data_IF_054909434246
#
_entry.id   IF_054909434246
#
_cell.length_a   1.000
_cell.length_b   1.000
_cell.length_c   1.000
_cell.angle_alpha   90.00
_cell.angle_beta   90.00
_cell.angle_gamma   90.00
#
_symmetry.space_group_name_H-M   'P 1'
#
loop_
_entity.id
_entity.type
_entity.pdbx_description
1 polymer ?
#
# COMPACT_ATOMS: atom_id res chain seq x y z
N UNK A 1 -10.59 -10.93 82.21
CA UNK A 1 -8.67 -10.94 81.20
C UNK A 1 -9.91 -10.93 79.64
N UNK A 2 -9.67 -9.76 78.78
CA UNK A 2 -10.28 -9.61 77.57
C UNK A 2 -9.15 -9.82 76.27
N UNK A 3 -9.57 -10.93 75.54
CA UNK A 3 -8.57 -11.22 74.86
C UNK A 3 -9.38 -10.39 73.60
N UNK A 4 -8.89 -9.43 73.08
CA UNK A 4 -9.21 -8.39 72.08
C UNK A 4 -8.74 -9.00 70.45
N UNK A 5 -9.29 -10.22 69.98
CA UNK A 5 -8.42 -10.79 68.45
C UNK A 5 -8.58 -9.70 68.13
N UNK A 6 -8.12 -8.41 66.68
CA UNK A 6 -7.43 -8.02 65.96
C UNK A 6 -7.44 -9.04 65.02
N UNK A 7 -8.94 -8.88 63.84
CA UNK A 7 -9.28 -9.09 62.45
C UNK A 7 -8.34 -8.36 61.86
N UNK A 8 -7.55 -8.47 60.85
CA UNK A 8 -6.34 -7.74 60.22
C UNK A 8 -7.48 -8.07 58.52
N UNK A 9 -8.35 -7.15 57.99
CA UNK A 9 -8.85 -7.16 56.92
C UNK A 9 -7.25 -6.87 55.85
N UNK A 10 -7.53 -7.67 54.97
CA UNK A 10 -6.52 -7.77 53.85
C UNK A 10 -7.38 -7.22 52.61
N UNK A 11 -7.31 -5.94 52.26
CA UNK A 11 -7.73 -5.78 51.16
C UNK A 11 -6.67 -5.73 49.64
N UNK A 12 -7.19 -6.86 49.39
CA UNK A 12 -6.46 -7.26 48.09
C UNK A 12 -6.98 -6.55 47.11
N UNK A 13 -6.20 -5.02 46.76
CA UNK A 13 -6.23 -4.48 45.89
C UNK A 13 -6.06 -5.56 44.31
N UNK A 14 -7.18 -5.99 43.84
CA UNK A 14 -6.71 -6.39 42.11
C UNK A 14 -6.46 -5.40 41.25
N UNK A 15 -5.93 -5.19 40.51
CA UNK A 15 -4.53 -4.40 40.07
C UNK A 15 -5.07 -4.95 38.65
N UNK A 16 -6.52 -4.95 37.91
CA UNK A 16 -7.00 -5.03 36.74
C UNK A 16 -5.99 -4.54 35.34
N UNK A 17 -4.87 -5.00 35.32
CA UNK A 17 -4.38 -4.56 34.10
C UNK A 17 -5.24 -4.74 32.74
N UNK A 18 -5.68 -3.62 32.52
CA UNK A 18 -6.31 -3.27 30.94
C UNK A 18 -5.01 -3.03 30.09
N UNK A 19 -4.48 -4.29 29.60
CA UNK A 19 -3.84 -4.43 27.95
C UNK A 19 -4.24 -3.30 27.20
N UNK A 20 -3.52 -2.37 26.72
CA UNK A 20 -4.26 -1.98 25.15
C UNK A 20 -4.14 -3.04 24.71
N UNK A 21 -5.21 -3.47 23.83
CA UNK A 21 -5.25 -4.38 22.85
C UNK A 21 -4.60 -2.86 21.37
N UNK A 22 -3.33 -2.98 20.65
CA UNK A 22 -3.35 -2.71 19.87
C UNK A 22 -3.58 -3.18 18.43
N UNK A 23 -4.77 -2.97 17.57
CA UNK A 23 -5.43 -3.09 16.87
C UNK A 23 -4.38 -3.24 15.58
N UNK A 24 -3.50 -4.11 15.65
CA UNK A 24 -2.87 -4.23 14.07
C UNK A 24 -3.87 -3.89 12.93
N UNK A 25 -4.08 -2.32 12.60
CA UNK A 25 -4.82 -1.99 11.20
C UNK A 25 -4.05 -3.34 10.14
N UNK A 26 -5.39 -3.97 9.30
CA UNK A 26 -4.82 -4.74 8.15
C UNK A 26 -4.36 -3.97 7.14
N UNK A 27 -3.84 -4.47 6.04
CA UNK A 27 -2.64 -4.44 5.39
C UNK A 27 -4.01 -3.42 4.60
N UNK A 28 -3.90 -2.75 3.45
CA UNK A 28 -5.03 -2.21 2.44
C UNK A 28 -5.17 -2.96 1.74
N UNK A 29 -6.86 -3.45 1.34
CA UNK A 29 -7.03 -4.20 0.44
C UNK A 29 -6.76 -3.41 -1.06
N UNK A 30 -6.71 -2.16 -1.05
CA UNK A 30 -5.85 -1.82 -2.61
C UNK A 30 -4.83 -1.54 -2.54
N UNK A 31 -4.75 -2.12 -3.81
CA UNK A 31 -2.82 -1.96 -4.11
C UNK A 31 -2.67 -0.63 -5.53
N UNK A 32 -1.80 -0.04 -5.41
CA UNK A 32 -1.25 0.59 -6.73
C UNK A 32 0.01 0.60 -7.25
N UNK A 33 -0.06 0.11 -8.15
CA UNK A 33 1.81 -0.19 -8.94
C UNK A 33 2.04 1.12 -9.76
N UNK A 34 2.91 1.77 -9.70
CA UNK A 34 3.40 2.74 -10.86
C UNK A 34 4.55 1.32 -11.49
N UNK A 35 4.57 1.82 -12.93
CA UNK A 35 6.11 0.88 -13.40
C UNK A 35 6.62 1.74 -14.36
N UNK A 36 7.74 1.60 -14.42
CA UNK A 36 8.14 2.72 -15.39
C UNK A 36 9.81 2.73 -15.19
N UNK A 37 10.81 3.70 -15.58
CA UNK A 37 12.14 3.36 -15.86
C UNK A 37 12.53 4.96 -15.70
N UNK A 38 13.92 4.65 -14.98
CA UNK A 38 14.65 5.69 -14.54
C UNK A 38 15.23 6.60 -16.31
N UNK A 39 15.42 5.83 -17.05
CA UNK A 39 16.00 6.11 -18.63
C UNK A 39 14.43 6.55 -19.17
N UNK A 40 13.09 6.74 -18.72
CA UNK A 40 11.80 6.61 -19.52
C UNK A 40 11.76 8.49 -18.91
N UNK A 41 11.56 8.97 -20.24
CA UNK A 41 11.21 11.04 -20.51
C UNK A 41 9.83 10.47 -19.85
N UNK A 42 9.02 10.09 -20.11
CA UNK A 42 7.08 9.89 -19.83
C UNK A 42 7.19 9.72 -17.92
N UNK A 43 8.00 8.99 -17.64
CA UNK A 43 8.22 8.60 -16.43
C UNK A 43 8.66 9.69 -15.57
N UNK A 44 9.57 10.01 -16.12
CA UNK A 44 10.17 11.39 -15.32
C UNK A 44 8.95 12.53 -15.05
N UNK A 45 8.34 12.71 -16.20
CA UNK A 45 7.27 14.05 -16.49
C UNK A 45 6.40 13.52 -15.22
N UNK A 46 6.06 12.35 -15.11
CA UNK A 46 5.25 12.11 -14.03
C UNK A 46 5.29 12.07 -12.85
N UNK A 47 6.65 11.62 -12.42
CA UNK A 47 7.47 12.18 -11.34
C UNK A 47 7.61 13.01 -10.88
N UNK A 48 7.94 13.98 -11.63
CA UNK A 48 8.44 15.34 -11.20
C UNK A 48 6.75 16.63 -10.81
N UNK A 49 5.77 16.00 -11.89
CA UNK A 49 4.53 16.62 -11.93
C UNK A 49 3.35 16.13 -10.87
N UNK A 50 2.64 14.67 -11.51
CA UNK A 50 1.96 14.09 -10.53
C UNK A 50 2.28 13.53 -8.60
N UNK A 51 3.32 12.64 -8.89
CA UNK A 51 4.15 12.07 -7.69
C UNK A 51 4.14 12.69 -6.73
N UNK A 52 4.20 13.94 -6.17
CA UNK A 52 4.52 14.65 -5.09
C UNK A 52 3.02 15.02 -4.80
N UNK A 53 2.34 15.05 -5.46
CA UNK A 53 0.78 15.55 -4.95
C UNK A 53 -0.30 13.82 -4.53
N UNK A 54 0.61 12.85 -5.64
CA UNK A 54 0.11 11.73 -5.17
C UNK A 54 0.53 10.91 -3.72
N UNK A 55 1.54 11.46 -3.40
CA UNK A 55 2.16 11.15 -2.11
C UNK A 55 1.40 11.68 -0.79
N UNK A 56 1.10 12.91 -1.46
CA UNK A 56 0.55 14.04 0.01
C UNK A 56 -0.85 13.66 -0.04
N UNK A 57 -1.83 12.96 -1.10
CA UNK A 57 -3.26 12.65 -1.27
C UNK A 57 -3.42 11.94 0.17
N UNK A 58 -4.74 12.01 0.13
CA UNK A 58 -5.39 11.45 1.22
C UNK A 58 -5.92 9.75 0.51
N UNK A 59 -6.06 9.45 -0.52
CA UNK A 59 -5.89 7.88 -1.19
C UNK A 59 -4.95 7.68 -1.14
N UNK A 60 -3.34 8.21 -1.15
CA UNK A 60 -2.36 7.21 -0.72
C UNK A 60 -2.55 6.66 0.57
N UNK A 61 -3.00 7.60 1.79
CA UNK A 61 -3.11 6.99 3.03
C UNK A 61 -3.44 5.46 2.76
N UNK A 62 -4.77 5.47 1.96
CA UNK A 62 -5.65 4.09 2.17
C UNK A 62 -5.12 2.63 1.45
N UNK A 63 -3.94 3.25 0.35
CA UNK A 63 -3.84 1.94 -0.26
C UNK A 63 -2.86 1.50 -0.15
N UNK A 64 -1.89 0.14 -0.24
CA UNK A 64 -0.31 -0.33 -0.37
C UNK A 64 -0.02 0.51 -1.78
N UNK A 65 1.47 1.05 -2.02
CA UNK A 65 1.81 1.57 -3.07
C UNK A 65 3.05 1.19 -3.02
N UNK A 66 3.33 0.67 -4.62
CA UNK A 66 4.67 0.12 -5.07
C UNK A 66 5.28 0.79 -6.16
N UNK A 67 6.63 1.08 -6.29
CA UNK A 67 7.27 1.73 -7.54
C UNK A 67 8.10 0.60 -8.24
N UNK A 68 8.02 0.16 -9.51
CA UNK A 68 8.47 -0.84 -10.33
C UNK A 68 9.84 0.28 -11.21
N UNK A 69 10.87 1.18 -10.91
CA UNK A 69 11.36 1.75 -11.75
C UNK A 69 12.70 1.22 -11.75
N UNK A 70 13.48 0.30 -12.65
CA UNK A 70 14.87 0.08 -12.58
C UNK A 70 15.53 0.91 -13.79
N UNK A 71 16.62 1.10 -13.12
CA UNK A 71 17.56 1.72 -14.37
C UNK A 71 17.59 1.96 -15.47
N UNK A 72 17.59 1.16 -16.06
CA UNK A 72 16.70 0.57 -17.37
C UNK A 72 15.10 0.40 -17.64
N UNK A 73 14.78 1.24 -18.76
CA UNK A 73 13.26 0.70 -18.91
C UNK A 73 12.54 -0.45 -19.61
N UNK A 74 13.74 -1.04 -20.23
CA UNK A 74 13.72 -2.44 -21.04
C UNK A 74 13.32 -3.52 -19.62
N UNK A 75 13.80 -2.90 -18.30
CA UNK A 75 13.49 -4.42 -17.35
C UNK A 75 12.55 -4.12 -16.22
N UNK A 76 11.54 -3.22 -17.07
CA UNK A 76 10.65 -2.83 -16.16
C UNK A 76 9.44 -3.86 -15.93
N UNK A 77 9.38 -4.97 -16.63
CA UNK A 77 9.01 -6.35 -17.02
C UNK A 77 9.72 -7.33 -16.78
N UNK A 78 11.14 -6.91 -16.01
CA UNK A 78 11.73 -8.69 -15.89
C UNK A 78 11.38 -8.90 -14.80
N UNK A 79 10.93 -9.92 -14.03
CA UNK A 79 10.90 -10.61 -12.86
C UNK A 79 11.76 -9.98 -11.96
N UNK A 80 12.89 -10.03 -12.26
CA UNK A 80 13.99 -9.75 -11.35
C UNK A 80 14.06 -8.40 -10.65
N UNK A 81 13.33 -7.53 -11.53
CA UNK A 81 12.68 -5.73 -11.10
C UNK A 81 11.14 -5.92 -10.08
N UNK A 82 10.93 -7.44 -9.77
CA UNK A 82 9.64 -6.75 -9.11
C UNK A 82 9.93 -7.96 -7.51
N UNK A 83 9.33 -7.48 -6.94
CA UNK A 83 9.68 -7.83 -5.64
C UNK A 83 8.80 -9.36 -5.48
N UNK A 84 8.92 -10.33 -4.71
CA UNK A 84 8.73 -11.78 -4.96
C UNK A 84 7.32 -11.85 -4.89
N UNK A 85 6.60 -10.87 -3.49
CA UNK A 85 5.15 -10.96 -3.22
C UNK A 85 4.08 -10.66 -4.34
N UNK A 86 4.85 -9.44 -5.49
CA UNK A 86 4.28 -9.01 -6.24
C UNK A 86 4.47 -9.51 -8.09
N UNK A 87 5.14 -10.88 -7.99
CA UNK A 87 5.43 -11.38 -9.25
C UNK A 87 4.09 -12.26 -9.69
N UNK A 88 2.80 -12.83 -8.96
CA UNK A 88 1.85 -13.17 -9.25
C UNK A 88 0.89 -11.71 -9.87
N UNK A 89 1.30 -10.36 -9.72
CA UNK A 89 0.35 -9.41 -10.40
C UNK A 89 1.42 -9.35 -11.70
N UNK A 90 2.73 -9.57 -11.90
CA UNK A 90 3.40 -9.62 -13.48
C UNK A 90 2.73 -10.25 -14.36
N UNK A 91 2.46 -11.62 -14.26
CA UNK A 91 1.83 -12.72 -14.57
C UNK A 91 0.51 -12.16 -15.36
N UNK A 92 0.12 -11.14 -14.63
CA UNK A 92 -1.46 -11.01 -15.53
C UNK A 92 -1.28 -9.60 -16.17
N UNK A 93 -0.15 -8.87 -16.26
CA UNK A 93 0.03 -7.71 -16.90
C UNK A 93 0.02 -7.98 -18.42
N UNK A 94 -1.17 -7.78 -18.89
CA UNK A 94 -1.11 -7.77 -21.07
C UNK A 94 -0.01 -6.95 -21.37
N UNK A 95 0.81 -7.53 -22.08
CA UNK A 95 1.51 -6.98 -22.99
C UNK A 95 2.26 -5.89 -22.54
N UNK A 96 3.69 -6.71 -22.08
CA UNK A 96 4.23 -6.47 -21.17
C UNK A 96 5.20 -5.35 -21.86
N UNK A 97 5.09 -4.43 -21.65
CA UNK A 97 5.53 -3.00 -22.74
C UNK A 97 4.64 -2.03 -22.70
N UNK A 98 5.42 -0.57 -22.51
CA UNK A 98 4.80 0.27 -22.38
C UNK A 98 5.11 1.30 -21.35
N UNK A 99 5.29 2.24 -20.84
CA UNK A 99 5.55 2.67 -19.93
C UNK A 99 5.09 4.59 -20.22
N UNK A 100 5.25 5.64 -18.42
CA UNK A 100 4.38 4.65 -17.46
C UNK A 100 3.28 3.83 -17.32
N UNK A 101 3.28 2.97 -16.20
CA UNK A 101 1.92 1.93 -16.62
C UNK A 101 1.96 2.23 -15.11
N UNK A 102 -0.02 2.14 -14.40
CA UNK A 102 -0.35 2.33 -13.26
C UNK A 102 -1.56 1.14 -12.84
N UNK A 103 -1.34 0.56 -12.38
CA UNK A 103 -1.82 -1.01 -11.95
C UNK A 103 -2.62 -0.85 -10.42
N UNK A 104 -4.56 -0.78 -10.14
CA UNK A 104 -5.14 -0.74 -9.30
C UNK A 104 -5.25 -2.42 -9.23
N UNK A 105 -5.25 -2.90 -7.72
CA UNK A 105 -4.99 -4.47 -7.29
C UNK A 105 -5.84 -4.46 -6.23
N UNK A 106 -6.87 -5.26 -6.61
CA UNK A 106 -7.97 -5.11 -5.38
C UNK A 106 -7.80 -6.77 -5.56
N UNK A 107 -7.94 -7.70 -4.41
CA UNK A 107 -8.25 -8.82 -3.71
C UNK A 107 -7.11 -9.71 -5.05
N UNK A 108 -5.78 -9.39 -5.14
CA UNK A 108 -4.71 -9.91 -5.63
C UNK A 108 -5.23 -9.87 -7.61
N UNK A 109 -6.00 -9.23 -7.74
CA UNK A 109 -6.65 -9.20 -9.33
C UNK A 109 -6.12 -7.87 -9.70
N UNK A 110 -5.84 -7.69 -10.81
CA UNK A 110 -5.51 -6.41 -11.57
C UNK A 110 -6.89 -5.86 -12.25
N UNK A 111 -7.85 -4.70 -11.97
CA UNK A 111 -9.22 -4.24 -11.98
C UNK A 111 -8.90 -2.73 -12.73
N UNK A 112 -7.77 -1.74 -12.64
CA UNK A 112 -7.13 -1.66 -13.47
C UNK A 112 -5.79 -0.94 -14.24
N UNK A 113 -5.77 -1.10 -15.36
CA UNK A 113 -4.38 -1.40 -15.91
C UNK A 113 -4.11 0.05 -17.08
N UNK A 114 -3.70 1.20 -16.58
CA UNK A 114 -3.89 2.39 -17.64
C UNK A 114 -2.14 2.70 -18.03
N UNK A 115 -2.19 2.91 -19.50
CA UNK A 115 -0.79 3.46 -20.10
C UNK A 115 -0.69 4.61 -20.14
N UNK A 116 0.51 5.55 -19.84
CA UNK A 116 0.82 6.74 -20.39
C UNK A 116 0.89 7.85 -19.42
N UNK A 117 1.34 9.12 -19.11
CA UNK A 117 1.25 10.02 -18.32
C UNK A 117 -0.17 10.52 -18.54
N UNK A 118 -0.60 10.73 -19.45
CA UNK A 118 -2.28 10.93 -19.78
C UNK A 118 -3.17 9.81 -18.59
N UNK A 119 -2.78 8.90 -18.69
CA UNK A 119 -3.97 7.76 -18.07
C UNK A 119 -3.80 7.95 -16.55
N UNK A 120 -2.75 8.92 -15.85
CA UNK A 120 -2.93 8.56 -14.46
C UNK A 120 -4.12 9.65 -13.80
N UNK A 121 -4.49 10.34 -14.60
CA UNK A 121 -6.02 11.05 -14.34
C UNK A 121 -7.24 9.82 -14.30
N UNK A 122 -7.24 9.39 -14.81
CA UNK A 122 -8.29 8.02 -15.23
C UNK A 122 -7.64 6.80 -14.36
N UNK A 123 -6.61 7.00 -13.70
CA UNK A 123 -6.06 5.70 -12.43
C UNK A 123 -6.55 6.30 -11.21
N UNK A 124 -6.66 7.64 -11.07
CA UNK A 124 -6.91 8.06 -9.95
C UNK A 124 -8.78 8.12 -9.73
N UNK A 125 -9.22 8.65 -10.86
CA UNK A 125 -11.27 8.60 -11.02
C UNK A 125 -11.10 6.67 -11.05
N UNK A 126 -10.84 5.49 -10.96
CA UNK A 126 -10.90 4.27 -11.12
C UNK A 126 -11.13 3.86 -9.81
N UNK A 127 -9.64 4.48 -9.44
CA UNK A 127 -9.11 4.21 -7.73
C UNK A 127 -10.35 4.56 -6.76
N UNK A 128 -10.91 6.03 -7.08
CA UNK A 128 -12.04 6.06 -5.99
C UNK A 128 -12.94 4.67 -5.81
N UNK A 129 -13.27 4.36 -7.24
CA UNK A 129 -14.42 3.21 -7.01
C UNK A 129 -14.31 2.14 -6.10
N UNK A 130 -12.93 1.81 -5.26
CA UNK A 130 -12.82 0.94 -4.65
C UNK A 130 -11.85 1.51 -3.35
N UNK A 131 -11.83 2.79 -2.89
CA UNK A 131 -12.28 3.39 -1.76
C UNK A 131 -12.91 3.73 -1.07
N UNK A 132 -14.48 3.79 -1.65
CA UNK A 132 -15.59 4.03 -1.10
C UNK A 132 -16.11 2.74 0.18
#
# INVERSE_FOLDING_TARGET
>A
MNRRALLFASLAASLASFGAMSTARAAPDVMVIYIGGQDCPPCQQWRANAHPRWLASSEFQKVSYFEIEPILLKEAYDERSWPRALRPVLEQVPRKSGTPRFLIVHESRIVSNQLGNSAWMNTLADLKQYLE
#
